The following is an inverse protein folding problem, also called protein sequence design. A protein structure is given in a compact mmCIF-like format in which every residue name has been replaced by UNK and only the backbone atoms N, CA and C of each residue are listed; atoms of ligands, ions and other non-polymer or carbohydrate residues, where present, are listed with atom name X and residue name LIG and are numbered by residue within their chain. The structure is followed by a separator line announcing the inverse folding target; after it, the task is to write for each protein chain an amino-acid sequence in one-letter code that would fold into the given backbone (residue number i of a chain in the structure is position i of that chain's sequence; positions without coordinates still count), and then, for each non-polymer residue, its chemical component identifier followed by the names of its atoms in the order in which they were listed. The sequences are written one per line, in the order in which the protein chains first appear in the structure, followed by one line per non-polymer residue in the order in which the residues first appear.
data_IF_178820827006
#
_entry.id   IF_178820827006
#
_cell.length_a   1.000
_cell.length_b   1.000
_cell.length_c   1.000
_cell.angle_alpha   90.00
_cell.angle_beta   90.00
_cell.angle_gamma   90.00
#
_symmetry.space_group_name_H-M   'P 1'
#
loop_
_entity.id
_entity.type
_entity.pdbx_description
1 polymer ?
#
# COMPACT_ATOMS: atom_id res chain seq x y z
N UNK A 1 -11.93 -12.46 -14.74
CA UNK A 1 -11.58 -13.36 -13.54
C UNK A 1 -13.05 -13.33 -12.70
N UNK A 2 -13.05 -14.43 -11.81
CA UNK A 2 -14.21 -14.55 -11.09
C UNK A 2 -14.28 -13.72 -9.92
N UNK A 3 -15.05 -13.70 -9.25
CA UNK A 3 -14.88 -12.92 -7.84
C UNK A 3 -14.55 -13.51 -6.61
N UNK A 4 -14.03 -14.78 -6.49
CA UNK A 4 -13.34 -15.37 -5.90
C UNK A 4 -11.48 -15.07 -6.22
N UNK A 5 -11.20 -14.77 -7.25
CA UNK A 5 -9.81 -15.08 -7.79
C UNK A 5 -9.62 -13.16 -7.22
N UNK A 6 -11.17 -12.11 -8.08
CA UNK A 6 -10.25 -10.40 -7.27
C UNK A 6 -9.85 -10.65 -5.93
N UNK A 7 -10.68 -10.96 -4.97
CA UNK A 7 -10.69 -10.79 -3.34
C UNK A 7 -9.13 -12.14 -3.36
N UNK A 8 -8.78 -12.85 -4.19
CA UNK A 8 -7.16 -13.26 -3.78
C UNK A 8 -6.83 -12.22 -3.96
N UNK A 9 -6.36 -11.68 -5.25
CA UNK A 9 -5.52 -10.95 -5.64
C UNK A 9 -5.40 -9.60 -5.15
N UNK A 10 -6.59 -9.35 -4.60
CA UNK A 10 -6.83 -7.73 -3.31
C UNK A 10 -5.73 -8.16 -2.03
N UNK A 11 -6.17 -9.55 -1.58
CA UNK A 11 -5.55 -9.91 -0.12
C UNK A 11 -4.03 -10.14 -0.47
N UNK A 12 -3.57 -10.50 -1.56
CA UNK A 12 -1.88 -10.42 -1.80
C UNK A 12 -1.61 -9.44 -2.40
N UNK A 13 -2.02 -8.47 -2.63
CA UNK A 13 -1.70 -7.32 -3.14
C UNK A 13 -1.83 -5.71 -1.68
N UNK A 14 -2.23 -6.59 -0.78
CA UNK A 14 -2.70 -5.93 0.33
C UNK A 14 -1.50 -6.51 1.46
N UNK A 15 -1.22 -7.50 1.64
CA UNK A 15 0.12 -8.27 1.97
C UNK A 15 1.13 -7.66 1.61
N UNK A 16 1.41 -8.13 0.40
CA UNK A 16 2.24 -7.08 -0.25
C UNK A 16 2.92 -5.93 0.05
N UNK A 17 1.96 -4.78 0.21
CA UNK A 17 1.84 -3.28 0.24
C UNK A 17 2.06 -3.48 1.90
N UNK A 18 1.50 -3.94 2.79
CA UNK A 18 2.17 -3.80 4.33
C UNK A 18 3.27 -4.62 4.67
N UNK A 19 3.69 -5.55 4.49
CA UNK A 19 5.05 -6.24 4.19
C UNK A 19 6.43 -5.24 3.77
N UNK A 20 6.28 -4.42 2.60
CA UNK A 20 7.00 -3.40 2.12
C UNK A 20 6.88 -2.07 3.11
N UNK A 21 5.97 -1.58 3.36
CA UNK A 21 5.66 -0.58 3.94
C UNK A 21 6.44 -0.57 5.28
N UNK A 22 5.96 -1.94 5.80
CA UNK A 22 7.18 -2.03 7.20
C UNK A 22 8.08 -2.62 6.99
N UNK A 23 8.65 -2.80 6.06
CA UNK A 23 10.26 -3.09 5.65
C UNK A 23 10.89 -1.58 5.64
N UNK A 24 10.53 -1.05 4.61
CA UNK A 24 10.77 0.68 4.27
C UNK A 24 10.70 1.68 5.86
N UNK A 25 9.85 1.18 6.17
CA UNK A 25 9.68 1.90 7.79
C UNK A 25 10.93 1.79 8.42
N UNK A 26 11.25 0.24 9.12
CA UNK A 26 12.26 -0.18 9.78
C UNK A 26 13.78 0.21 9.37
N UNK A 27 13.84 0.32 7.92
CA UNK A 27 14.90 0.62 7.58
C UNK A 27 15.60 1.70 7.66
N UNK A 28 14.52 2.77 6.78
CA UNK A 28 14.95 4.36 7.33
C UNK A 28 13.50 4.69 6.72
N UNK A 29 12.87 5.71 8.41
CA UNK A 29 11.78 6.06 8.25
C UNK A 29 11.41 7.00 7.65
N UNK A 30 12.13 8.18 8.38
CA UNK A 30 11.70 9.46 6.91
C UNK A 30 11.35 9.30 5.46
N UNK A 31 12.27 8.04 4.60
CA UNK A 31 12.26 7.59 3.63
C UNK A 31 10.86 7.23 3.28
N UNK A 32 10.75 6.48 4.25
CA UNK A 32 9.46 5.46 3.99
C UNK A 32 8.10 6.70 4.01
N UNK A 33 8.25 7.59 4.74
CA UNK A 33 6.84 8.57 5.02
C UNK A 33 7.19 9.26 3.81
N UNK A 34 7.81 9.71 2.95
CA UNK A 34 7.95 10.05 1.97
C UNK A 34 7.31 9.61 0.17
N UNK A 35 8.27 7.98 0.38
CA UNK A 35 7.89 7.01 -0.97
C UNK A 35 6.56 6.47 -0.53
N UNK A 36 6.09 5.87 0.27
CA UNK A 36 4.58 5.76 1.31
C UNK A 36 3.59 6.30 0.88
N UNK A 37 4.18 8.24 0.84
CA UNK A 37 2.86 8.74 1.33
C UNK A 37 2.19 8.58 2.63
N UNK A 38 2.55 8.30 3.64
CA UNK A 38 1.79 7.75 5.18
C UNK A 38 1.49 9.25 5.98
N UNK A 39 0.99 9.30 7.01
CA UNK A 39 1.67 9.93 7.85
C UNK A 39 2.56 9.56 8.95
N UNK A 40 3.08 10.07 9.91
CA UNK A 40 4.36 9.74 10.58
C UNK A 40 3.17 8.81 11.92
N UNK A 41 1.79 8.79 12.08
CA UNK A 41 1.18 8.33 13.51
C UNK A 41 0.40 6.92 12.18
N UNK A 42 0.05 6.90 11.04
CA UNK A 42 0.41 5.88 10.10
C UNK A 42 0.88 4.54 10.16
N UNK A 43 2.62 5.50 9.84
CA UNK A 43 3.97 4.81 10.03
C UNK A 43 4.05 3.75 11.53
N UNK A 44 4.22 4.57 12.53
CA UNK A 44 3.73 4.04 13.93
C UNK A 44 3.22 3.03 14.15
N UNK A 45 1.53 2.97 13.85
CA UNK A 45 0.91 1.98 13.58
C UNK A 45 1.37 0.35 13.09
N UNK A 46 2.08 0.90 11.33
CA UNK A 46 2.30 -0.20 10.45
C UNK A 46 3.72 -0.96 11.22
N UNK A 47 4.22 -0.06 11.72
CA UNK A 47 5.77 -0.39 12.27
C UNK A 47 5.67 -1.92 13.83
N UNK A 48 4.18 -1.52 14.41
CA UNK A 48 4.18 -2.22 15.24
C UNK A 48 3.40 -3.37 15.09
N UNK A 49 2.85 -3.76 13.91
CA UNK A 49 2.06 -4.82 13.28
C UNK A 49 2.66 -6.29 13.17
N UNK A 50 2.06 -7.18 14.27
CA UNK A 50 2.35 -8.21 14.12
C UNK A 50 2.37 -9.00 12.88
N UNK A 51 3.09 -10.15 12.42
CA UNK A 51 2.24 -11.02 11.22
C UNK A 51 1.17 -11.47 11.31
N UNK A 52 0.19 -11.86 12.18
CA UNK A 52 -1.04 -12.23 12.46
C UNK A 52 -1.72 -11.16 11.98
N UNK A 53 -1.73 -9.69 12.87
CA UNK A 53 -2.20 -8.54 12.52
C UNK A 53 -2.26 -8.06 10.87
N UNK A 54 -1.15 -8.08 10.52
CA UNK A 54 -1.23 -7.89 8.74
C UNK A 54 -2.05 -8.76 8.11
N UNK A 55 -1.70 -9.91 8.42
CA UNK A 55 -2.31 -11.28 7.50
C UNK A 55 -4.28 -11.12 7.88
N UNK A 56 -4.52 -10.34 9.15
CA UNK A 56 -5.67 -10.01 9.19
C UNK A 56 -6.27 -8.67 8.22
N UNK A 57 -5.60 -7.88 8.17
CA UNK A 57 -5.60 -6.77 7.25
C UNK A 57 -5.93 -6.66 5.84
N UNK A 58 -4.84 -7.77 5.42
CA UNK A 58 -4.48 -7.95 4.51
C UNK A 58 -5.71 -9.11 4.08
N UNK A 59 -6.73 -9.64 4.51
CA UNK A 59 -7.60 -9.87 4.37
C UNK A 59 -9.01 -9.78 3.85
N UNK A 60 -9.23 -8.80 3.96
CA UNK A 60 -9.75 -7.66 3.82
C UNK A 60 -10.27 -7.92 2.25
N UNK A 61 -11.57 -7.74 1.78
CA UNK A 61 -12.29 -7.73 0.50
C UNK A 61 -12.23 -6.13 -0.05
N UNK A 62 -11.19 -4.95 0.32
CA UNK A 62 -10.80 -4.23 -0.27
C UNK A 62 -9.37 -3.34 -0.43
N UNK A 63 -8.99 -3.29 -1.22
CA UNK A 63 -7.39 -2.56 -0.82
C UNK A 63 -7.50 -1.53 0.04
N UNK A 64 -6.03 -1.93 0.33
CA UNK A 64 -5.55 -0.54 1.85
C UNK A 64 -4.94 0.05 1.52
N UNK A 65 -4.31 0.11 -0.09
CA UNK A 65 -3.85 1.66 -0.65
C UNK A 65 -4.60 1.39 -1.83
N UNK A 66 -4.26 3.37 -1.97
CA UNK A 66 -4.95 3.64 -3.48
C UNK A 66 -3.81 4.37 -4.02
N UNK A 67 -3.59 4.46 -5.86
CA UNK A 67 -3.40 4.89 -6.36
C UNK A 67 -2.76 6.48 -5.54
N UNK A 68 -1.61 7.12 -5.62
CA UNK A 68 -1.47 8.31 -5.12
C UNK A 68 -1.65 9.00 -6.34
N UNK A 69 -2.42 9.21 -7.30
CA UNK A 69 -2.12 9.98 -8.43
C UNK A 69 -3.85 9.66 -9.27
N UNK A 70 -4.56 10.22 -8.76
CA UNK A 70 -6.41 9.68 -9.14
C UNK A 70 -6.81 11.40 -10.57
N UNK A 71 -5.83 12.40 -10.45
CA UNK A 71 -5.79 13.36 -11.25
C UNK A 71 -5.25 12.96 -13.18
N UNK A 72 -6.62 12.71 -13.27
CA UNK A 72 -6.30 12.09 -15.08
C UNK A 72 -5.53 13.46 -15.95
N UNK A 73 -5.20 14.59 -15.61
CA UNK A 73 -4.12 15.60 -16.31
C UNK A 73 -2.83 15.29 -15.60
N UNK A 74 -2.69 14.91 -14.55
CA UNK A 74 -1.25 14.21 -14.00
C UNK A 74 -1.04 13.27 -14.82
N UNK A 75 -1.72 12.23 -15.33
CA UNK A 75 -1.90 10.93 -15.96
C UNK A 75 -1.31 11.45 -17.71
N UNK A 76 -2.02 12.29 -18.02
CA UNK A 76 -1.69 13.08 -19.21
C UNK A 76 -0.39 13.21 -19.59
N UNK A 77 -0.09 14.22 -18.24
CA UNK A 77 1.18 14.77 -17.99
C UNK A 77 2.51 13.74 -17.89
N UNK A 78 2.26 12.56 -17.25
CA UNK A 78 3.62 11.57 -17.16
C UNK A 78 3.42 10.84 -18.55
N UNK A 79 2.42 10.53 -18.88
CA UNK A 79 2.27 9.91 -19.97
C UNK A 79 2.66 10.41 -21.77
N UNK A 80 2.53 11.59 -21.83
CA UNK A 80 2.91 12.47 -22.46
C UNK A 80 4.40 12.57 -22.97
N UNK A 81 5.03 11.78 -23.74
CA UNK A 81 6.35 11.80 -24.61
C UNK A 81 5.91 12.21 -25.76
N UNK A 82 6.45 13.40 -25.40
CA UNK A 82 6.63 14.54 -26.85
C UNK A 82 7.00 13.32 -28.29
#
# INVERSE_FOLDING_TARGET
MNNDQILAEIRETNLSYLMLAQSLIRSDREQALFRLGLSESAADLINTLSPAQILKIASSNTLVCRMRIDDDLVWGLLTNHG
#
